data_IF_648569396866
#
_entry.id   IF_648569396866
#
_cell.length_a   1.000
_cell.length_b   1.000
_cell.length_c   1.000
_cell.angle_alpha   90.00
_cell.angle_beta   90.00
_cell.angle_gamma   90.00
#
_symmetry.space_group_name_H-M   'P 1'
#
loop_
_entity.id
_entity.type
_entity.pdbx_description
1 polymer ?
#
# COMPACT_ATOMS: atom_id res chain seq x y z
N UNK A 1 -7.07 -36.91 -35.80
CA UNK A 1 -6.35 -36.26 -34.51
C UNK A 1 -6.60 -34.70 -35.20
N UNK A 2 -8.20 -33.64 -34.91
CA UNK A 2 -8.40 -32.46 -34.93
C UNK A 2 -7.85 -31.66 -34.41
N UNK A 3 -6.25 -30.80 -34.85
CA UNK A 3 -6.11 -29.66 -34.27
C UNK A 3 -7.20 -28.40 -34.17
N UNK A 4 -7.94 -28.07 -33.32
CA UNK A 4 -9.03 -27.35 -33.07
C UNK A 4 -7.87 -26.07 -32.82
N UNK A 5 -7.54 -25.23 -34.15
CA UNK A 5 -7.25 -24.18 -33.88
C UNK A 5 -8.01 -23.43 -33.16
N UNK A 6 -7.74 -22.77 -31.94
CA UNK A 6 -8.32 -21.61 -31.16
C UNK A 6 -8.40 -20.66 -32.00
N UNK A 7 -9.80 -20.56 -31.70
CA UNK A 7 -10.26 -18.97 -32.86
C UNK A 7 -9.78 -17.89 -31.50
N UNK A 8 -8.82 -17.12 -32.00
CA UNK A 8 -8.32 -15.96 -31.63
C UNK A 8 -9.51 -15.26 -31.84
N UNK A 9 -10.43 -15.08 -31.08
CA UNK A 9 -11.37 -13.77 -30.86
C UNK A 9 -10.97 -12.82 -31.14
N UNK A 10 -11.61 -11.45 -31.74
CA UNK A 10 -11.22 -10.19 -32.25
C UNK A 10 -10.96 -9.72 -30.94
N UNK A 11 -9.47 -8.80 -30.99
CA UNK A 11 -9.08 -8.32 -29.73
C UNK A 11 -10.49 -6.96 -29.62
N UNK A 12 -11.39 -7.08 -28.49
CA UNK A 12 -11.95 -5.82 -28.47
C UNK A 12 -11.12 -5.06 -27.54
N UNK A 13 -11.29 -3.77 -28.24
CA UNK A 13 -11.27 -2.82 -26.75
C UNK A 13 -12.50 -2.40 -26.18
N UNK A 14 -12.44 -1.78 -24.79
CA UNK A 14 -11.11 -2.21 -24.04
C UNK A 14 -11.18 -3.91 -23.71
N UNK A 15 -9.99 -4.29 -23.16
CA UNK A 15 -9.63 -5.69 -23.22
C UNK A 15 -10.50 -6.20 -22.09
N UNK A 16 -11.52 -7.26 -22.51
CA UNK A 16 -12.59 -7.83 -20.85
C UNK A 16 -11.63 -9.24 -21.05
N UNK A 17 -10.76 -10.12 -21.10
CA UNK A 17 -10.51 -11.21 -21.29
C UNK A 17 -9.33 -10.84 -19.40
N UNK A 18 -9.43 -11.10 -18.60
CA UNK A 18 -8.34 -11.18 -17.71
C UNK A 18 -7.35 -11.56 -18.18
N UNK A 19 -6.80 -13.05 -18.49
CA UNK A 19 -5.82 -13.16 -18.91
C UNK A 19 -4.76 -12.49 -19.70
N UNK A 20 -5.41 -11.65 -21.00
CA UNK A 20 -4.63 -10.60 -21.53
C UNK A 20 -4.46 -9.24 -20.80
N UNK A 21 -5.44 -9.06 -20.10
CA UNK A 21 -5.00 -7.72 -19.37
C UNK A 21 -3.87 -8.06 -18.21
N UNK A 22 -4.02 -9.51 -17.89
CA UNK A 22 -2.53 -9.54 -16.96
C UNK A 22 -1.20 -9.37 -17.30
N UNK A 23 -1.33 -10.26 -19.06
CA UNK A 23 -0.42 -10.39 -19.79
C UNK A 23 -0.13 -8.93 -19.83
N UNK A 24 -0.90 -7.97 -20.19
CA UNK A 24 -0.25 -6.59 -21.16
C UNK A 24 0.13 -6.11 -19.50
N UNK A 25 -0.07 -5.84 -18.96
CA UNK A 25 0.10 -5.77 -17.14
C UNK A 25 1.44 -6.00 -17.00
N UNK A 26 1.84 -7.50 -17.17
CA UNK A 26 3.27 -8.09 -17.43
C UNK A 26 4.00 -7.73 -18.08
N UNK A 27 3.73 -7.85 -19.15
CA UNK A 27 4.75 -6.80 -20.42
C UNK A 27 5.33 -5.26 -20.03
N UNK A 28 4.17 -4.65 -19.36
CA UNK A 28 4.62 -2.98 -18.93
C UNK A 28 5.32 -3.26 -17.91
N UNK A 29 5.18 -4.41 -16.61
CA UNK A 29 5.88 -4.09 -15.37
C UNK A 29 7.38 -4.29 -15.93
N UNK A 30 7.31 -5.19 -17.31
CA UNK A 30 8.71 -5.58 -17.92
C UNK A 30 9.59 -4.24 -18.19
N UNK A 31 8.62 -3.91 -19.81
CA UNK A 31 9.40 -3.05 -20.34
C UNK A 31 9.36 -1.70 -20.03
N UNK A 32 8.69 -1.05 -18.99
CA UNK A 32 8.79 0.34 -18.55
C UNK A 32 10.12 0.44 -17.71
N UNK A 33 10.53 -0.51 -16.69
CA UNK A 33 11.79 -0.16 -16.50
C UNK A 33 13.19 -0.29 -17.33
N UNK A 34 13.14 -1.03 -18.41
CA UNK A 34 14.00 -1.03 -19.73
C UNK A 34 13.78 0.28 -19.90
N UNK A 35 12.87 0.68 -20.55
CA UNK A 35 12.67 2.10 -21.75
C UNK A 35 13.11 3.43 -20.51
N UNK A 36 12.46 3.24 -19.32
CA UNK A 36 12.97 4.55 -18.32
C UNK A 36 14.14 4.74 -18.01
N UNK A 37 14.69 3.51 -17.65
CA UNK A 37 15.87 3.56 -17.45
C UNK A 37 17.44 4.58 -18.72
N UNK A 38 17.00 4.29 -19.90
CA UNK A 38 17.55 5.02 -20.61
C UNK A 38 16.85 6.78 -20.46
N UNK A 39 16.11 7.09 -20.00
CA UNK A 39 15.47 8.35 -19.75
C UNK A 39 16.52 8.74 -18.55
N UNK A 40 16.73 8.22 -17.38
CA UNK A 40 17.07 8.37 -15.97
C UNK A 40 15.92 8.66 -15.26
N UNK A 41 14.82 8.60 -15.87
CA UNK A 41 13.70 8.43 -15.03
C UNK A 41 13.05 7.32 -14.18
N UNK A 42 12.96 7.28 -12.63
CA UNK A 42 12.55 6.41 -11.53
C UNK A 42 11.66 5.41 -12.19
N UNK A 43 11.63 4.27 -12.22
CA UNK A 43 10.99 3.42 -12.58
C UNK A 43 9.66 3.57 -12.15
N UNK A 44 9.09 3.83 -11.26
CA UNK A 44 7.96 3.93 -10.51
C UNK A 44 6.95 4.76 -10.95
N UNK A 45 7.93 6.43 -11.10
CA UNK A 45 7.56 7.24 -11.77
C UNK A 45 6.69 6.73 -13.94
N UNK A 46 7.55 5.79 -14.06
CA UNK A 46 7.36 5.07 -15.30
C UNK A 46 6.03 4.24 -15.18
N UNK A 47 6.06 3.39 -14.22
CA UNK A 47 5.11 2.85 -13.84
C UNK A 47 3.54 3.52 -13.96
N UNK A 48 3.36 4.09 -13.09
CA UNK A 48 2.51 5.73 -12.92
C UNK A 48 2.11 5.82 -14.13
N UNK A 49 3.35 6.54 -14.98
CA UNK A 49 2.50 7.24 -16.28
C UNK A 49 2.15 6.29 -17.42
N UNK A 50 2.76 4.72 -17.74
CA UNK A 50 2.31 3.87 -18.31
C UNK A 50 0.76 3.34 -17.87
N UNK A 51 0.67 3.70 -16.38
CA UNK A 51 -0.93 3.24 -16.03
C UNK A 51 -2.07 3.93 -16.53
N UNK A 52 -1.31 5.19 -16.32
CA UNK A 52 -2.49 6.47 -16.62
C UNK A 52 -2.56 6.31 -18.45
N UNK A 53 -1.52 6.08 -18.82
CA UNK A 53 -2.01 5.76 -20.67
C UNK A 53 -2.50 4.88 -21.32
N UNK A 54 -2.44 3.58 -20.03
CA UNK A 54 -3.16 2.31 -20.98
C UNK A 54 -4.56 2.35 -20.00
N UNK A 55 -4.68 3.11 -19.13
CA UNK A 55 -6.10 3.26 -18.16
C UNK A 55 -7.26 4.10 -18.68
N UNK A 56 -8.48 3.81 -18.18
CA UNK A 56 -9.91 4.39 -19.00
C UNK A 56 -9.92 5.92 -19.28
N UNK A 57 -8.93 6.95 -18.98
CA UNK A 57 -8.27 7.85 -19.11
C UNK A 57 -7.54 8.54 -20.28
N UNK A 58 -7.11 7.31 -20.38
CA UNK A 58 -6.19 7.23 -21.50
C UNK A 58 -6.52 6.51 -22.72
N UNK A 59 -5.80 5.43 -23.52
CA UNK A 59 -5.67 5.03 -24.23
C UNK A 59 -7.42 4.05 -24.06
N UNK A 60 -7.74 4.13 -22.95
CA UNK A 60 -8.62 2.90 -22.78
C UNK A 60 -8.39 1.38 -22.97
N UNK A 61 -7.40 0.85 -22.86
CA UNK A 61 -6.79 -0.89 -23.18
C UNK A 61 -7.66 -1.81 -22.03
N UNK A 62 -7.12 -0.59 -20.60
CA UNK A 62 -7.79 -1.18 -19.35
C UNK A 62 -8.64 -0.65 -18.93
N UNK A 63 -10.37 -0.93 -18.69
CA UNK A 63 -10.75 -0.92 -17.70
C UNK A 63 -10.51 -1.13 -16.28
N UNK A 64 -10.70 -0.58 -15.07
CA UNK A 64 -10.78 -0.27 -13.55
C UNK A 64 -11.93 -1.53 -12.74
N UNK A 65 -11.40 -2.81 -13.04
CA UNK A 65 -12.35 -3.85 -13.01
C UNK A 65 -12.33 -4.54 -11.49
N UNK A 66 -12.86 -5.51 -10.74
CA UNK A 66 -12.44 -6.52 -9.53
C UNK A 66 -11.29 -6.91 -10.12
N UNK A 67 -10.78 -7.42 -10.99
CA UNK A 67 -9.35 -7.96 -11.25
C UNK A 67 -7.74 -7.15 -11.22
N UNK A 68 -7.82 -5.98 -12.02
CA UNK A 68 -7.44 -4.88 -11.43
C UNK A 68 -6.74 -4.63 -10.15
N UNK A 69 -8.26 -3.65 -10.08
CA UNK A 69 -8.25 -4.11 -8.09
C UNK A 69 -7.98 -5.02 -7.32
N UNK A 70 -7.89 -6.25 -7.30
CA UNK A 70 -7.97 -7.23 -7.07
C UNK A 70 -6.27 -7.38 -6.89
N UNK A 71 -5.55 -7.22 -7.98
CA UNK A 71 -3.80 -7.19 -8.08
C UNK A 71 -3.03 -6.51 -7.56
N UNK A 72 -3.95 -4.49 -8.18
CA UNK A 72 -3.58 -3.77 -7.33
C UNK A 72 -2.92 -3.63 -5.28
N UNK A 73 -4.65 -3.97 -5.30
CA UNK A 73 -4.60 -4.29 -3.57
C UNK A 73 -3.29 -5.49 -3.27
N UNK A 74 -3.36 -6.56 -3.30
CA UNK A 74 -2.43 -7.61 -3.34
C UNK A 74 -1.39 -7.31 -3.04
N UNK A 75 -0.90 -6.23 -4.48
CA UNK A 75 0.51 -5.49 -4.25
C UNK A 75 0.75 -4.82 -2.91
N UNK A 76 0.32 -4.27 -3.42
CA UNK A 76 0.30 -3.05 -1.57
C UNK A 76 0.52 -4.20 -0.55
N UNK A 77 -0.45 -4.97 -0.22
CA UNK A 77 -0.45 -5.49 0.85
C UNK A 77 0.78 -6.45 0.91
N UNK A 78 1.30 -6.58 0.06
CA UNK A 78 2.49 -7.76 -0.19
C UNK A 78 3.89 -6.48 0.40
N UNK A 79 3.71 -5.20 -0.69
CA UNK A 79 4.70 -4.19 -0.21
C UNK A 79 4.79 -4.04 1.44
N UNK A 80 3.76 -3.63 1.70
CA UNK A 80 3.18 -3.39 3.48
C UNK A 80 4.18 -4.44 4.01
N UNK A 81 4.10 -5.86 3.94
CA UNK A 81 4.43 -7.16 4.71
C UNK A 81 5.50 -7.03 4.68
N UNK A 82 6.45 -6.85 3.30
CA UNK A 82 7.57 -7.00 3.05
C UNK A 82 8.27 -5.79 4.22
N UNK A 83 7.67 -4.53 4.01
CA UNK A 83 8.17 -3.24 4.59
C UNK A 83 8.51 -3.58 6.44
N UNK A 84 7.27 -4.34 6.69
CA UNK A 84 7.01 -5.14 7.95
C UNK A 84 8.70 -5.88 8.77
N UNK A 85 8.66 -7.01 7.78
CA UNK A 85 9.71 -7.91 7.60
C UNK A 85 10.98 -7.46 7.97
N UNK A 86 11.33 -6.38 6.88
CA UNK A 86 12.41 -5.70 6.89
C UNK A 86 13.01 -4.86 8.62
N UNK A 87 11.95 -4.83 8.89
CA UNK A 87 11.99 -3.66 10.16
C UNK A 87 12.81 -4.18 11.46
N UNK A 88 13.41 -3.64 11.96
CA UNK A 88 14.34 -4.01 13.07
C UNK A 88 13.23 -3.85 14.28
N UNK A 89 12.49 -4.74 14.96
CA UNK A 89 11.61 -4.29 16.26
C UNK A 89 11.97 -3.62 17.45
N UNK A 90 13.80 -3.57 17.74
CA UNK A 90 14.46 -2.92 18.71
C UNK A 90 14.58 -1.45 18.24
N UNK A 91 14.71 -1.25 16.91
CA UNK A 91 14.67 0.37 16.77
C UNK A 91 13.84 0.85 16.16
N UNK A 92 12.06 0.22 15.90
CA UNK A 92 11.19 0.71 16.35
C UNK A 92 10.31 0.93 17.27
N UNK A 93 10.91 0.43 18.77
CA UNK A 93 10.18 0.31 19.89
C UNK A 93 11.28 1.55 20.41
N UNK A 94 12.49 1.99 20.42
CA UNK A 94 13.55 3.27 20.44
C UNK A 94 12.86 4.46 19.59
N UNK A 95 12.31 4.17 18.58
CA UNK A 95 11.75 5.33 17.60
C UNK A 95 10.76 5.76 17.67
N UNK A 96 9.57 4.94 18.40
CA UNK A 96 8.20 4.62 18.43
C UNK A 96 7.62 6.45 18.42
N UNK A 97 7.95 7.41 19.23
CA UNK A 97 7.72 8.60 20.04
C UNK A 97 8.24 9.52 18.78
N UNK A 98 9.46 9.35 17.97
CA UNK A 98 9.58 9.77 16.76
C UNK A 98 8.68 9.59 15.80
N UNK A 99 8.43 8.31 15.51
CA UNK A 99 7.29 8.19 14.46
C UNK A 99 5.95 8.15 14.73
N UNK A 100 5.62 8.97 16.16
CA UNK A 100 4.43 9.16 16.41
C UNK A 100 4.30 10.96 16.02
N UNK A 101 5.55 11.54 16.31
CA UNK A 101 5.51 13.02 15.97
C UNK A 101 5.50 13.28 14.44
N UNK A 102 6.59 13.02 14.07
CA UNK A 102 6.40 12.41 12.39
C UNK A 102 5.15 12.03 11.65
N UNK A 103 4.74 11.06 11.97
CA UNK A 103 3.11 10.79 11.46
C UNK A 103 2.00 11.91 11.74
N UNK A 104 2.06 12.07 13.25
CA UNK A 104 1.27 13.45 13.23
C UNK A 104 1.45 14.47 12.97
N UNK A 105 2.08 15.58 12.35
CA UNK A 105 2.98 16.04 11.21
C UNK A 105 2.91 16.07 9.90
N UNK A 106 3.23 14.74 9.58
CA UNK A 106 3.14 14.45 8.12
C UNK A 106 1.42 13.79 7.82
N UNK A 107 0.42 13.57 8.89
CA UNK A 107 -1.16 13.90 9.07
C UNK A 107 -1.91 15.22 8.92
N UNK A 108 -0.92 15.95 9.96
CA UNK A 108 -2.05 17.07 10.02
C UNK A 108 -1.60 18.33 8.89
N UNK A 109 -0.42 18.69 8.39
CA UNK A 109 -0.22 19.54 7.62
C UNK A 109 -0.25 20.01 6.46
N UNK A 110 -0.69 17.86 5.45
CA UNK A 110 -0.95 18.15 4.84
C UNK A 110 -2.91 18.25 4.32
N UNK A 111 -3.25 17.97 5.57
CA UNK A 111 -5.10 17.77 5.83
C UNK A 111 -5.32 19.16 5.99
N UNK A 112 -4.77 20.13 6.87
CA UNK A 112 -4.94 21.23 7.10
C UNK A 112 -4.66 22.41 5.79
N UNK A 113 -3.64 22.11 4.64
CA UNK A 113 -4.08 22.60 3.49
C UNK A 113 -4.58 22.17 2.47
N UNK A 114 -4.78 20.95 2.56
CA UNK A 114 -6.14 19.90 1.75
C UNK A 114 -7.61 20.76 2.11
N UNK A 115 -7.93 20.64 3.29
CA UNK A 115 -9.16 21.11 3.52
C UNK A 115 -9.02 22.96 2.97
N UNK A 116 -8.48 23.55 3.16
CA UNK A 116 -8.49 25.47 3.01
C UNK A 116 -8.40 25.09 1.42
N UNK A 117 -7.34 24.58 0.48
CA UNK A 117 -7.58 24.68 -0.72
C UNK A 117 -8.78 23.77 -1.23
N UNK A 118 -9.35 23.07 -0.74
CA UNK A 118 -10.86 22.28 -1.01
C UNK A 118 -11.66 22.95 -1.33
N UNK A 119 -12.06 24.07 0.54
CA UNK A 119 -12.76 24.69 0.68
C UNK A 119 -12.69 26.26 0.14
N UNK A 120 -11.42 27.03 -0.03
CA UNK A 120 -11.51 27.83 -0.24
C UNK A 120 -11.06 28.48 -2.00
N UNK A 121 -10.30 27.20 -2.69
CA UNK A 121 -9.84 27.27 -3.95
C UNK A 121 -10.83 26.71 -4.78
N UNK A 122 -11.49 25.32 -4.47
CA UNK A 122 -11.97 24.56 -5.42
C UNK A 122 -13.49 24.54 -5.24
N UNK A 123 -13.60 25.44 -4.02
CA UNK A 123 -15.61 25.95 -3.43
C UNK A 123 -16.41 24.11 -2.91
N UNK A 124 -15.64 23.31 -2.80
CA UNK A 124 -16.32 22.22 -2.19
C UNK A 124 -16.89 22.48 -0.88
N UNK A 125 -18.02 21.60 -0.97
CA UNK A 125 -18.59 21.37 0.87
C UNK A 125 -17.20 20.96 1.57
N UNK A 126 -18.02 21.58 2.93
CA UNK A 126 -16.85 21.18 3.87
C UNK A 126 -16.44 19.38 4.27
N UNK A 127 -17.45 18.92 3.99
CA UNK A 127 -16.97 17.21 4.02
C UNK A 127 -16.33 16.66 2.87
N UNK A 128 -16.61 17.26 1.88
CA UNK A 128 -15.78 17.03 0.04
C UNK A 128 -13.87 17.28 0.31
N UNK A 129 -14.07 18.48 1.23
CA UNK A 129 -12.79 18.97 1.19
C UNK A 129 -11.77 18.46 2.37
N UNK A 130 -12.92 17.75 3.66
CA UNK A 130 -11.71 16.86 4.55
C UNK A 130 -11.48 15.78 3.84
N UNK A 131 -12.54 15.11 2.64
CA UNK A 131 -12.52 14.06 2.29
C UNK A 131 -11.42 14.00 1.41
N UNK A 132 -11.22 15.04 0.58
CA UNK A 132 -9.61 15.34 -0.23
C UNK A 132 -8.58 15.71 0.25
N UNK A 133 -8.31 16.53 1.40
CA UNK A 133 -7.79 16.33 2.15
C UNK A 133 -6.98 15.10 2.86
N UNK A 134 -7.95 14.22 3.51
CA UNK A 134 -7.63 12.63 4.14
C UNK A 134 -6.68 11.61 2.84
N UNK A 135 -7.22 11.97 1.69
CA UNK A 135 -6.36 11.33 0.63
C UNK A 135 -5.22 11.51 0.58
N UNK A 136 -5.05 13.45 0.40
CA UNK A 136 -2.89 14.25 0.43
C UNK A 136 -2.67 13.39 1.79
N UNK A 137 -3.26 13.50 2.80
CA UNK A 137 -2.61 13.26 4.23
C UNK A 137 -2.22 11.81 4.18
N UNK A 138 -2.52 10.89 3.88
CA UNK A 138 -2.46 9.10 3.72
C UNK A 138 -1.32 9.18 3.01
N UNK A 139 -0.41 8.81 3.54
CA UNK A 139 1.01 7.92 2.65
C UNK A 139 1.19 7.09 2.37
N UNK A 140 1.63 6.41 1.07
CA UNK A 140 1.63 5.37 0.73
C UNK A 140 3.25 5.13 0.81
N UNK A 141 3.64 3.65 1.06
CA UNK A 141 5.12 3.33 1.21
C UNK A 141 5.58 2.96 -0.27
N UNK A 142 5.35 3.79 -1.14
CA UNK A 142 5.81 3.91 -2.62
C UNK A 142 6.98 4.02 -2.69
N UNK A 143 7.88 4.70 -2.11
CA UNK A 143 9.26 4.72 -2.47
C UNK A 143 9.51 3.65 -1.48
N UNK A 144 9.31 2.87 -0.84
CA UNK A 144 10.36 1.34 -0.28
C UNK A 144 10.81 0.62 -0.81
N UNK A 145 10.14 -0.05 -2.02
CA UNK A 145 10.82 -0.46 -3.12
C UNK A 145 12.32 -0.01 -3.67
N UNK A 146 12.21 1.47 -3.42
CA UNK A 146 13.71 2.05 -3.82
C UNK A 146 14.69 2.06 -2.74
N UNK A 147 14.15 2.40 -1.34
CA UNK A 147 15.24 2.28 -0.29
C UNK A 147 15.46 0.88 -0.14
N UNK A 148 14.74 -0.17 -0.30
CA UNK A 148 15.40 -1.53 -0.09
C UNK A 148 15.98 -1.75 -0.98
N UNK A 149 16.08 -1.50 -2.42
CA UNK A 149 17.29 -2.08 -3.43
C UNK A 149 18.56 -0.67 -3.01
N UNK A 150 18.65 0.04 -2.59
CA UNK A 150 19.58 1.21 -1.80
C UNK A 150 20.10 0.23 -0.72
N UNK A 151 19.69 -0.85 0.19
CA UNK A 151 20.42 -1.53 1.01
C UNK A 151 20.24 0.27 2.29
N UNK A 152 19.21 0.53 2.21
CA UNK A 152 19.11 1.37 3.76
C UNK A 152 18.32 1.26 4.23
N UNK A 153 17.26 0.45 4.21
CA UNK A 153 15.89 0.17 4.96
C UNK A 153 16.17 -0.20 5.98
N UNK A 154 17.09 -0.26 6.86
CA UNK A 154 17.40 -0.06 8.56
C UNK A 154 18.20 1.03 9.12
N UNK A 155 17.86 2.29 8.04
CA UNK A 155 18.49 3.31 8.60
C UNK A 155 17.45 3.86 9.25
N UNK A 156 17.22 4.95 10.52
CA UNK A 156 16.58 5.15 11.26
C UNK A 156 15.80 6.05 10.55
N UNK A 157 15.95 6.70 9.93
CA UNK A 157 15.41 8.02 9.26
C UNK A 157 14.00 6.78 8.67
N UNK A 158 14.64 5.47 7.80
CA UNK A 158 13.46 5.31 7.14
C UNK A 158 12.65 4.12 8.63
N UNK A 159 12.95 3.95 8.92
CA UNK A 159 12.19 3.24 10.56
C UNK A 159 11.18 4.49 10.78
N UNK A 160 11.41 5.56 10.78
CA UNK A 160 10.57 6.97 11.91
C UNK A 160 9.18 6.86 10.11
N UNK A 161 10.28 6.53 9.31
CA UNK A 161 9.06 7.51 8.62
C UNK A 161 8.25 5.76 8.06
N UNK A 162 8.26 4.48 7.71
CA UNK A 162 7.25 3.80 8.12
C UNK A 162 6.40 3.30 9.03
N UNK A 163 6.98 4.02 10.16
CA UNK A 163 6.21 3.85 11.40
C UNK A 163 5.05 4.83 11.26
N UNK A 164 5.73 5.78 11.19
CA UNK A 164 4.88 7.13 10.56
C UNK A 164 3.99 6.69 9.78
N UNK A 165 3.85 6.09 8.92
CA UNK A 165 3.37 5.88 7.58
C UNK A 165 2.12 4.92 8.33
N UNK A 166 2.09 3.81 8.81
CA UNK A 166 1.56 3.48 9.68
C UNK A 166 0.26 4.05 10.51
N UNK A 167 0.57 5.34 11.42
CA UNK A 167 0.14 6.19 11.99
C UNK A 167 -1.00 6.76 11.10
N UNK A 168 -0.47 7.77 9.80
CA UNK A 168 -1.00 8.70 8.82
C UNK A 168 -2.53 7.57 8.54
N UNK A 169 -1.65 6.29 7.71
CA UNK A 169 -3.35 5.50 7.68
C UNK A 169 -4.12 4.88 8.19
N UNK A 170 -3.91 4.75 9.86
CA UNK A 170 -5.15 4.33 10.66
C UNK A 170 -5.84 5.64 10.50
N UNK A 171 -5.03 7.42 10.88
CA UNK A 171 -5.77 8.28 11.35
C UNK A 171 -6.92 8.88 9.93
N UNK A 172 -6.15 8.15 8.94
CA UNK A 172 -6.96 8.38 7.67
C UNK A 172 -8.13 7.67 7.71
N UNK A 173 -7.40 6.32 8.14
CA UNK A 173 -9.07 5.75 7.59
C UNK A 173 -10.26 5.96 9.14
N UNK A 174 -9.49 5.89 10.37
CA UNK A 174 -10.12 6.73 11.03
C UNK A 174 -11.29 8.19 10.82
N UNK A 175 -10.33 9.06 9.85
CA UNK A 175 -11.05 10.15 9.62
C UNK A 175 -11.83 9.37 8.29
N UNK A 176 -12.29 9.17 7.57
CA UNK A 176 -12.83 8.45 6.61
C UNK A 176 -13.75 8.22 7.08
N UNK A 177 -13.73 7.22 8.17
CA UNK A 177 -14.65 6.69 9.40
C UNK A 177 -16.00 7.65 9.88
N UNK A 178 -15.12 8.43 10.35
CA UNK A 178 -16.00 9.90 10.80
C UNK A 178 -17.07 10.28 9.76
N UNK A 179 -16.28 10.84 8.54
CA UNK A 179 -16.77 11.54 7.76
C UNK A 179 -17.58 10.97 7.24
N UNK A 180 -17.72 9.98 6.44
CA UNK A 180 -18.70 8.66 6.00
C UNK A 180 -20.11 8.83 7.02
N UNK A 181 -19.63 8.78 8.62
CA UNK A 181 -20.83 8.45 9.27
C UNK A 181 -21.54 10.15 9.54
N UNK A 182 -21.04 10.62 9.17
CA UNK A 182 -21.30 12.36 9.26
C UNK A 182 -22.20 12.64 8.21
N UNK A 183 -22.03 12.50 6.82
CA UNK A 183 -22.53 12.63 5.94
C UNK A 183 -23.39 11.26 5.57
N UNK A 184 -23.43 10.49 6.23
CA UNK A 184 -24.94 9.63 5.62
C UNK A 184 -26.06 9.64 6.97
N UNK A 185 -26.06 10.67 7.86
CA UNK A 185 -26.39 10.93 9.17
C UNK A 185 -26.78 10.31 10.38
N UNK A 186 -25.70 9.03 10.29
CA UNK A 186 -25.62 8.14 11.69
C UNK A 186 -24.71 7.91 12.72
N UNK A 187 -24.45 9.56 13.06
CA UNK A 187 -23.48 9.53 14.16
C UNK A 187 -24.54 10.28 15.42
N UNK A 188 -24.74 9.01 15.53
CA UNK A 188 -25.84 8.96 17.26
C UNK A 188 -24.06 8.53 18.00
N UNK A 189 -24.83 8.66 19.58
CA UNK A 189 -23.48 8.74 20.96
C UNK A 189 -23.35 7.42 20.56
N UNK A 190 -23.93 6.03 20.13
CA UNK A 190 -23.48 4.97 19.72
C UNK A 190 -22.32 4.49 19.22
N UNK A 191 -22.36 5.46 17.82
CA UNK A 191 -21.79 5.65 16.94
C UNK A 191 -19.74 5.99 17.54
N UNK A 192 -19.64 6.77 18.14
CA UNK A 192 -18.55 7.12 19.17
C UNK A 192 -18.23 5.95 19.91
N UNK A 193 -19.11 5.50 20.85
CA UNK A 193 -18.74 4.54 21.53
C UNK A 193 -18.48 2.81 20.43
N UNK A 194 -19.35 2.82 19.57
CA UNK A 194 -18.83 1.37 18.90
C UNK A 194 -17.47 2.06 17.80
N UNK A 195 -17.04 3.09 17.59
CA UNK A 195 -15.84 3.58 16.67
C UNK A 195 -14.76 2.97 18.02
N UNK A 196 -14.82 3.55 19.16
CA UNK A 196 -13.77 3.51 20.27
C UNK A 196 -13.78 2.38 20.40
N UNK A 197 -14.79 1.82 20.64
CA UNK A 197 -14.47 0.18 21.15
C UNK A 197 -13.75 -0.88 20.35
N UNK A 198 -14.17 -0.32 18.78
CA UNK A 198 -13.93 -1.18 17.61
C UNK A 198 -12.22 -0.89 17.38
N UNK A 199 -11.60 0.45 17.63
CA UNK A 199 -10.26 0.47 17.74
C UNK A 199 -9.76 -0.08 18.79
N UNK A 200 -10.10 0.03 19.62
CA UNK A 200 -9.03 -0.82 21.05
C UNK A 200 -9.15 -2.38 20.99
N UNK A 201 -10.37 -2.42 20.30
CA UNK A 201 -10.24 -4.11 20.06
C UNK A 201 -9.47 -4.91 19.37
N UNK A 202 -9.16 -3.55 17.97
CA UNK A 202 -8.15 -4.40 16.89
C UNK A 202 -7.02 -3.74 17.42
N UNK A 203 -6.62 -2.26 18.25
CA UNK A 203 -5.34 -2.53 18.86
C UNK A 203 -5.04 -3.98 19.80
N UNK A 204 -6.39 -4.25 20.57
CA UNK A 204 -5.99 -5.29 21.57
C UNK A 204 -5.46 -6.72 20.96
N UNK A 205 -6.25 -7.16 19.66
CA UNK A 205 -6.16 -8.41 18.53
C UNK A 205 -4.50 -8.33 18.39
N UNK A 206 -4.02 -7.23 17.93
CA UNK A 206 -3.07 -7.25 17.60
C UNK A 206 -1.84 -6.88 17.89
N UNK A 207 -1.77 -6.88 19.57
CA UNK A 207 -1.14 -6.71 20.49
C UNK A 207 -1.16 -7.87 20.96
N UNK A 208 -2.06 -8.49 21.23
CA UNK A 208 -1.97 -10.01 21.95
C UNK A 208 -2.33 -11.03 21.56
N UNK A 209 -2.96 -10.75 20.19
CA UNK A 209 -3.81 -12.04 19.68
C UNK A 209 -2.67 -12.36 18.66
N UNK A 210 -2.11 -11.71 18.25
CA UNK A 210 -1.17 -12.06 16.89
C UNK A 210 0.37 -12.42 17.21
N UNK A 211 0.82 -11.79 18.28
CA UNK A 211 2.02 -12.68 19.17
C UNK A 211 1.95 -13.73 19.57
N UNK A 212 0.50 -14.05 19.92
CA UNK A 212 0.33 -15.65 20.75
C UNK A 212 0.30 -16.79 19.30
N UNK A 213 -0.76 -16.35 18.56
CA UNK A 213 -0.66 -17.01 17.30
C UNK A 213 1.00 -17.32 16.86
N UNK A 214 1.65 -15.97 16.85
CA UNK A 214 2.92 -16.39 16.04
C UNK A 214 3.74 -16.96 16.78
N UNK A 215 3.36 -16.71 18.00
CA UNK A 215 4.39 -18.02 19.25
C UNK A 215 4.02 -19.35 18.81
N UNK A 216 2.72 -19.47 18.75
CA UNK A 216 1.85 -20.67 18.88
C UNK A 216 2.31 -21.46 17.05
N UNK A 217 2.16 -20.79 16.22
CA UNK A 217 2.71 -21.37 14.71
C UNK A 217 3.99 -21.58 14.69
N UNK A 218 5.04 -20.97 15.03
CA UNK A 218 5.98 -21.02 14.86
C UNK A 218 6.34 -22.14 15.67
N UNK A 219 6.17 -22.59 17.02
CA UNK A 219 6.19 -23.45 18.27
C UNK A 219 5.79 -24.96 17.69
N UNK A 220 4.36 -24.71 16.79
CA UNK A 220 3.76 -26.00 15.95
C UNK A 220 4.58 -26.63 14.70
N UNK A 221 5.29 -25.45 14.17
CA UNK A 221 5.77 -25.69 12.87
C UNK A 221 7.38 -26.01 12.99
N UNK A 222 7.85 -26.78 13.75
CA UNK A 222 9.11 -26.76 13.90
C UNK A 222 10.04 -27.70 13.36
N UNK A 223 9.61 -28.31 12.08
CA UNK A 223 9.92 -28.35 10.81
C UNK A 223 11.19 -27.45 10.56
N UNK A 224 12.34 -27.66 10.33
CA UNK A 224 13.59 -27.21 10.03
C UNK A 224 13.29 -27.10 8.21
N UNK A 225 12.56 -27.59 7.67
CA UNK A 225 12.23 -27.21 6.72
C UNK A 225 11.46 -26.06 6.00
N UNK A 226 10.29 -25.85 6.62
CA UNK A 226 9.45 -24.61 6.95
C UNK A 226 10.41 -23.50 6.88
N UNK A 227 11.40 -23.68 7.59
CA UNK A 227 12.27 -22.31 9.04
C UNK A 227 13.27 -21.85 7.17
N UNK A 228 13.53 -22.53 6.92
CA UNK A 228 14.78 -22.47 5.56
C UNK A 228 14.15 -21.81 4.50
N UNK A 229 12.92 -21.81 4.35
CA UNK A 229 12.30 -21.26 3.02
C UNK A 229 11.77 -20.36 3.38
N UNK A 230 11.23 -19.84 4.44
CA UNK A 230 11.11 -18.47 4.72
C UNK A 230 12.39 -17.81 4.92
N UNK A 231 13.01 -18.24 5.49
CA UNK A 231 14.84 -17.45 5.72
C UNK A 231 15.53 -17.52 4.36
N UNK A 232 15.02 -18.71 3.50
CA UNK A 232 15.08 -18.23 2.12
C UNK A 232 14.66 -17.10 1.37
N UNK A 233 13.26 -17.10 1.33
CA UNK A 233 12.70 -16.15 0.74
C UNK A 233 13.13 -14.43 0.87
N UNK A 234 13.36 -14.43 2.15
CA UNK A 234 14.16 -12.89 3.65
C UNK A 234 15.53 -12.82 3.02
N UNK A 235 16.33 -13.60 2.55
CA UNK A 235 17.84 -13.75 2.30
C UNK A 235 18.27 -13.94 0.64
N UNK A 236 17.79 -13.12 -0.09
CA UNK A 236 18.37 -13.12 -1.79
C UNK A 236 19.44 -12.02 -1.61
N UNK A 237 19.39 -11.27 -0.73
CA UNK A 237 20.64 -10.32 -0.78
C UNK A 237 21.95 -10.16 0.38
N UNK A 238 22.04 -11.51 1.09
CA UNK A 238 23.17 -11.54 2.38
C UNK A 238 24.23 -12.18 1.41
N UNK A 239 24.31 -12.57 0.20
CA UNK A 239 25.45 -13.57 -0.39
C UNK A 239 26.12 -12.73 -1.16
N UNK A 240 25.29 -11.42 -2.06
CA UNK A 240 25.61 -10.72 -2.77
C UNK A 240 27.11 -9.40 -2.23
N UNK A 241 27.17 -9.52 -0.61
CA UNK A 241 28.14 -8.61 0.14
C UNK A 241 29.55 -9.15 0.39
N UNK A 242 29.74 -10.65 0.07
CA UNK A 242 31.17 -11.15 0.50
C UNK A 242 31.86 -11.25 -0.94
N UNK A 243 31.82 -10.55 -1.88
CA UNK A 243 32.98 -10.83 -3.28
C UNK A 243 33.27 -9.47 -3.69
#
# INVERSE_FOLDING_TARGET
MMFQFAHIAPITLPLEDPILKFLLILIIILAAPLLLNKLKIPYLLGLIIAGAVIGPHGLNLVLRDSSIILSGTAGLLYIMFLSGLDMDTSDFKKSGWRSLVFGLYTFCVPLALGILAGYYIMGFSIYSSILLAGLFASQTLIAYPIVSKLGISRDKAVTIAVGGTVITDTLALLLLTVIVGMATGNVDESFWWRLSASVLLCIGIILFLFPLLAHWFFKQCSDNVSQLSLIHISEPTRHAQIS
#
